data_IF_300761517613
#
_entry.id   IF_300761517613
#
_cell.length_a   1.000
_cell.length_b   1.000
_cell.length_c   1.000
_cell.angle_alpha   90.00
_cell.angle_beta   90.00
_cell.angle_gamma   90.00
#
_symmetry.space_group_name_H-M   'P 1'
#
loop_
_entity.id
_entity.type
_entity.pdbx_description
1 polymer ?
#
# COMPACT_ATOMS: atom_id res chain seq x y z
N UNK A 1 -5.51 -0.52 -17.87
CA UNK A 1 -6.38 -1.65 -17.61
C UNK A 1 -7.05 -1.86 -16.21
N UNK A 2 -7.79 -2.02 -15.77
CA UNK A 2 -8.67 -2.24 -14.25
C UNK A 2 -7.76 -3.79 -13.62
N UNK A 3 -7.48 -2.97 -12.07
CA UNK A 3 -6.43 -3.92 -11.36
C UNK A 3 -7.16 -5.05 -11.15
N UNK A 4 -8.48 -5.06 -11.81
CA UNK A 4 -9.50 -6.41 -11.00
C UNK A 4 -9.26 -7.71 -12.18
N UNK A 5 -8.57 -7.42 -13.34
CA UNK A 5 -8.10 -8.13 -14.75
C UNK A 5 -6.76 -8.33 -14.73
N UNK A 6 -6.18 -8.10 -13.73
CA UNK A 6 -4.36 -8.19 -13.55
C UNK A 6 -3.83 -8.26 -12.47
N UNK A 7 -3.29 -9.21 -12.49
CA UNK A 7 -2.65 -9.53 -10.81
C UNK A 7 -0.90 -8.83 -11.06
N UNK A 8 -0.31 -8.32 -10.83
CA UNK A 8 1.11 -7.72 -10.86
C UNK A 8 1.68 -8.03 -12.41
N UNK A 9 0.72 -6.90 -13.37
CA UNK A 9 1.09 -7.24 -14.98
C UNK A 9 0.87 -8.51 -15.28
N UNK A 10 0.54 -9.64 -14.86
CA UNK A 10 0.39 -10.77 -15.10
C UNK A 10 -1.57 -11.07 -15.19
N UNK A 11 -2.30 -11.25 -16.63
CA UNK A 11 -3.20 -11.38 -16.93
C UNK A 11 -4.10 -12.58 -15.67
N UNK A 12 -5.09 -12.36 -15.54
CA UNK A 12 -5.83 -13.34 -14.27
C UNK A 12 -6.39 -14.48 -15.18
N UNK A 13 -6.58 -14.32 -16.06
CA UNK A 13 -6.82 -15.75 -17.28
C UNK A 13 -8.57 -16.39 -17.13
N UNK A 14 -8.98 -15.62 -15.74
CA UNK A 14 -10.21 -16.88 -15.34
C UNK A 14 -9.54 -17.22 -13.91
N UNK A 15 -8.18 -17.54 -13.79
CA UNK A 15 -8.00 -18.38 -12.40
C UNK A 15 -8.20 -17.87 -11.29
N UNK A 16 -8.55 -16.59 -10.78
CA UNK A 16 -8.66 -15.45 -9.29
C UNK A 16 -10.04 -14.67 -10.06
N UNK A 17 -10.58 -14.53 -8.73
CA UNK A 17 -12.08 -14.06 -8.09
C UNK A 17 -11.23 -12.61 -7.50
N UNK A 18 -11.58 -10.99 -7.94
CA UNK A 18 -10.99 -10.19 -6.86
C UNK A 18 -11.97 -10.05 -5.87
N UNK A 19 -10.97 -9.79 -4.98
CA UNK A 19 -11.83 -10.04 -3.69
C UNK A 19 -11.98 -8.33 -2.77
N UNK A 20 -10.75 -7.91 -3.13
CA UNK A 20 -10.92 -6.45 -2.21
C UNK A 20 -9.73 -5.49 -2.62
N UNK A 21 -9.84 -4.33 -2.37
CA UNK A 21 -9.11 -3.37 -2.99
C UNK A 21 -8.00 -3.01 -2.19
N UNK A 22 -6.49 -2.85 -2.14
CA UNK A 22 -5.69 -2.58 -1.29
C UNK A 22 -4.93 -0.93 -2.01
N UNK A 23 -4.58 -0.23 -1.47
CA UNK A 23 -4.22 1.08 -1.51
C UNK A 23 -2.72 1.60 -0.96
N UNK A 24 -1.64 1.52 -1.07
CA UNK A 24 -0.52 2.23 -0.36
C UNK A 24 -0.48 3.68 -0.08
N UNK A 25 -0.61 4.02 1.28
CA UNK A 25 -0.93 5.07 2.27
C UNK A 25 0.29 5.35 3.04
N UNK A 26 0.19 6.71 3.66
CA UNK A 26 0.76 7.23 4.82
C UNK A 26 -0.07 7.45 5.89
N UNK A 27 0.54 6.85 7.51
CA UNK A 27 0.30 7.02 8.70
C UNK A 27 0.38 8.10 9.09
N UNK A 28 0.01 9.30 9.60
CA UNK A 28 0.47 10.10 10.74
C UNK A 28 -0.09 10.70 11.84
N UNK A 29 0.49 11.40 12.67
CA UNK A 29 -0.23 11.86 13.80
C UNK A 29 -0.29 13.07 13.86
N UNK A 30 -1.88 13.82 13.38
CA UNK A 30 -1.74 15.20 13.18
C UNK A 30 -2.11 15.96 14.50
N UNK A 31 -1.66 15.56 16.06
CA UNK A 31 -1.34 16.19 16.47
C UNK A 31 0.38 16.59 16.73
N UNK A 32 1.25 15.80 15.94
CA UNK A 32 2.43 16.30 15.95
C UNK A 32 3.00 17.11 14.52
N UNK A 33 2.19 16.46 13.37
CA UNK A 33 2.42 16.95 11.86
C UNK A 33 1.32 17.58 11.33
N UNK A 34 1.55 19.23 11.07
CA UNK A 34 0.18 20.33 10.62
C UNK A 34 0.22 20.09 9.26
N UNK A 35 1.63 19.63 8.56
CA UNK A 35 1.79 19.26 6.88
C UNK A 35 2.22 18.01 6.48
N UNK A 36 1.51 17.17 5.77
CA UNK A 36 2.20 15.86 5.04
C UNK A 36 3.07 16.29 4.01
N UNK A 37 4.30 15.52 3.72
CA UNK A 37 4.46 15.35 2.61
C UNK A 37 3.53 15.17 1.20
N UNK A 38 3.73 15.94 -0.25
CA UNK A 38 2.54 15.43 -1.22
C UNK A 38 3.06 14.26 -2.04
N UNK A 39 4.89 14.50 -1.78
CA UNK A 39 5.88 13.24 -2.97
C UNK A 39 6.64 12.60 -2.53
N UNK A 40 6.89 11.89 -3.35
CA UNK A 40 8.40 11.19 -2.71
C UNK A 40 9.84 12.33 -2.15
N UNK A 41 10.26 13.05 -3.25
CA UNK A 41 11.09 14.40 -3.23
C UNK A 41 10.42 15.13 -2.12
N UNK A 42 9.58 15.37 -1.82
CA UNK A 42 8.91 16.14 -0.30
C UNK A 42 9.25 15.39 0.96
N UNK A 43 8.82 14.16 0.82
CA UNK A 43 9.10 13.00 1.92
C UNK A 43 10.40 13.16 2.14
N UNK A 44 11.82 13.51 1.18
CA UNK A 44 12.57 13.86 2.20
C UNK A 44 13.17 15.24 2.03
N UNK A 45 12.45 16.10 1.95
CA UNK A 45 12.33 17.05 2.45
C UNK A 45 11.99 17.55 4.03
N UNK A 46 10.67 16.70 4.34
CA UNK A 46 10.07 16.68 5.29
C UNK A 46 11.08 15.87 6.41
N UNK A 47 11.55 14.48 6.17
CA UNK A 47 13.06 14.53 6.83
C UNK A 47 13.78 14.89 7.43
N UNK A 48 14.70 15.60 6.48
CA UNK A 48 15.54 16.55 6.58
C UNK A 48 15.01 17.74 7.58
N UNK A 49 14.01 17.90 7.99
CA UNK A 49 13.36 18.52 8.66
C UNK A 49 12.55 18.42 10.30
N UNK A 50 12.81 17.38 10.10
CA UNK A 50 12.05 15.76 11.14
C UNK A 50 12.83 14.58 11.50
N UNK A 51 14.32 14.84 11.72
CA UNK A 51 15.01 13.79 11.79
C UNK A 51 15.11 12.99 12.81
N UNK A 52 14.49 11.70 12.24
CA UNK A 52 15.18 10.88 13.00
C UNK A 52 13.32 10.06 12.74
N UNK A 53 12.16 11.02 12.78
CA UNK A 53 10.89 10.84 12.89
C UNK A 53 10.08 9.99 11.91
N UNK A 54 10.99 9.82 10.98
CA UNK A 54 9.97 8.61 10.09
C UNK A 54 11.47 7.28 9.21
N UNK A 55 10.68 6.09 9.14
CA UNK A 55 11.73 5.20 8.75
C UNK A 55 10.82 4.26 7.53
N UNK A 56 11.21 3.42 7.43
CA UNK A 56 9.76 2.36 6.38
C UNK A 56 10.14 0.90 6.94
N UNK A 57 9.89 0.15 6.91
CA UNK A 57 10.39 -1.83 7.32
C UNK A 57 11.35 -2.02 6.61
N UNK A 58 11.85 -2.78 7.32
CA UNK A 58 13.31 -3.51 6.64
C UNK A 58 12.63 -4.18 4.89
N UNK A 59 13.56 -4.56 3.93
CA UNK A 59 12.61 -4.77 2.66
C UNK A 59 12.28 -6.37 3.04
N UNK A 60 12.32 -6.96 3.67
CA UNK A 60 11.76 -8.90 3.65
C UNK A 60 10.31 -8.47 4.56
N UNK A 61 9.86 -7.15 5.02
CA UNK A 61 8.58 -7.00 5.20
C UNK A 61 8.13 -6.41 3.72
N UNK A 62 6.69 -6.60 3.23
CA UNK A 62 5.98 -6.29 2.01
C UNK A 62 5.86 -4.66 2.28
N UNK A 63 5.84 -3.82 3.31
CA UNK A 63 5.73 -2.15 3.02
C UNK A 63 7.06 -1.65 2.86
N UNK A 64 8.34 -2.41 3.18
CA UNK A 64 9.76 -2.10 3.08
C UNK A 64 10.01 -2.42 1.63
N UNK A 65 9.23 -3.08 0.66
CA UNK A 65 9.89 -3.40 -0.84
C UNK A 65 8.65 -2.37 -1.37
N UNK A 66 7.53 -2.27 -1.18
CA UNK A 66 6.35 -1.90 -1.83
C UNK A 66 6.97 0.40 -1.95
N UNK A 67 7.84 0.50 -0.02
CA UNK A 67 8.07 1.80 -0.52
C UNK A 67 9.11 2.40 -1.58
N UNK A 68 9.92 1.31 -1.57
CA UNK A 68 10.88 1.34 -3.06
C UNK A 68 10.47 1.58 -4.23
N UNK A 69 9.27 0.31 -4.41
CA UNK A 69 8.89 0.52 -5.93
C UNK A 69 7.92 1.81 -5.62
N UNK A 70 7.11 2.35 -4.92
CA UNK A 70 6.01 3.61 -4.66
C UNK A 70 7.22 4.35 -4.99
N UNK A 71 8.37 4.50 -4.27
CA UNK A 71 9.61 5.80 -4.52
C UNK A 71 10.53 5.60 -6.20
N UNK A 72 10.34 4.47 -6.59
CA UNK A 72 10.78 4.21 -7.63
C UNK A 72 10.00 4.88 -9.02
N UNK A 73 8.48 4.22 -9.03
CA UNK A 73 8.06 5.25 -9.81
C UNK A 73 7.34 6.24 -9.78
N UNK A 74 7.78 7.16 -9.06
CA UNK A 74 7.97 8.33 -8.99
C UNK A 74 9.54 9.50 -9.02
N UNK A 75 10.11 8.88 -8.84
CA UNK A 75 11.57 9.20 -9.19
C UNK A 75 12.43 8.62 -10.60
N UNK A 76 11.85 7.47 -11.04
CA UNK A 76 12.54 7.09 -12.73
C UNK A 76 11.78 8.32 -13.63
N UNK A 77 12.76 8.34 -14.35
CA UNK A 77 12.42 9.39 -16.00
C UNK A 77 11.19 8.92 -16.80
N UNK A 78 10.83 7.45 -17.02
CA UNK A 78 9.90 6.47 -17.70
C UNK A 78 9.70 5.22 -16.98
N UNK A 79 8.06 5.61 -16.42
CA UNK A 79 7.63 4.31 -15.21
C UNK A 79 6.92 3.31 -16.12
N UNK A 80 7.15 3.31 -17.10
CA UNK A 80 5.98 2.34 -18.15
C UNK A 80 7.18 1.35 -18.31
N UNK A 81 8.18 1.33 -18.26
CA UNK A 81 9.62 -0.02 -17.91
C UNK A 81 9.28 -0.64 -16.78
N UNK A 82 8.51 -0.24 -15.88
CA UNK A 82 7.98 -0.75 -14.60
C UNK A 82 7.11 -2.47 -14.97
N UNK A 83 6.47 -1.97 -15.90
CA UNK A 83 4.92 -2.69 -16.49
C UNK A 83 6.04 -4.04 -17.27
N UNK A 84 7.34 -4.21 -17.57
CA UNK A 84 7.71 -5.37 -18.00
C UNK A 84 8.76 -5.72 -17.38
N UNK A 85 9.23 -7.13 -17.14
CA UNK A 85 10.14 -7.57 -16.58
C UNK A 85 11.66 -6.92 -16.67
N UNK A 86 12.78 -6.59 -15.89
CA UNK A 86 13.73 -6.04 -16.04
C UNK A 86 14.63 -6.95 -17.59
N UNK A 87 14.62 -6.10 -18.40
CA UNK A 87 15.69 -6.23 -19.37
C UNK A 87 17.07 -6.84 -19.41
N UNK A 88 17.28 -6.41 -18.51
CA UNK A 88 19.03 -6.41 -18.18
C UNK A 88 19.44 -5.95 -17.06
N UNK A 89 20.48 -6.15 -16.86
CA UNK A 89 21.45 -5.35 -15.51
C UNK A 89 21.84 -3.95 -15.63
N UNK A 90 22.08 -4.31 -16.96
CA UNK A 90 22.12 -2.78 -17.46
C UNK A 90 20.96 -1.87 -17.32
N UNK A 91 20.22 -1.86 -17.68
CA UNK A 91 18.79 -1.63 -17.68
C UNK A 91 17.97 -1.36 -15.81
N UNK A 92 18.41 -2.52 -15.20
CA UNK A 92 18.26 -2.18 -13.56
C UNK A 92 19.13 -0.97 -13.14
N UNK A 93 20.24 -0.93 -13.38
CA UNK A 93 20.69 0.00 -12.60
C UNK A 93 20.66 1.50 -13.44
N UNK A 94 20.25 1.80 -14.72
CA UNK A 94 20.23 2.72 -15.20
C UNK A 94 18.43 3.33 -14.65
N UNK A 95 17.81 2.40 -14.44
CA UNK A 95 16.10 2.80 -13.93
C UNK A 95 16.50 2.90 -12.70
N UNK A 96 16.98 2.25 -11.76
CA UNK A 96 17.32 2.24 -10.37
C UNK A 96 17.86 3.57 -9.61
N UNK A 97 18.55 4.10 -10.52
CA UNK A 97 19.73 5.09 -10.00
C UNK A 97 19.35 6.24 -9.12
N UNK A 98 18.18 6.98 -9.85
CA UNK A 98 17.47 7.66 -9.14
C UNK A 98 16.89 7.54 -7.93
N UNK A 99 16.37 6.11 -7.70
CA UNK A 99 16.04 5.44 -6.18
C UNK A 99 16.83 6.02 -5.45
N UNK A 100 18.67 5.16 -5.37
CA UNK A 100 19.39 4.51 -4.83
C UNK A 100 20.04 6.52 -4.49
N UNK A 101 19.55 7.04 -5.09
CA UNK A 101 20.78 8.61 -4.79
C UNK A 101 19.58 9.33 -3.52
N UNK A 102 18.02 9.01 -4.15
CA UNK A 102 17.54 9.54 -3.51
C UNK A 102 17.67 8.76 -1.62
N UNK A 103 17.66 7.52 -1.40
CA UNK A 103 17.54 6.87 -0.37
C UNK A 103 19.37 7.35 0.24
N UNK A 104 20.14 7.37 -0.32
CA UNK A 104 21.52 7.75 -0.10
C UNK A 104 21.22 8.96 1.04
N UNK A 105 20.36 10.01 0.23
CA UNK A 105 19.99 11.04 1.01
C UNK A 105 19.30 10.74 1.92
N UNK A 106 18.06 10.29 2.13
CA UNK A 106 17.18 10.14 3.17
C UNK A 106 17.19 9.43 4.47
N UNK A 107 18.53 8.39 3.87
CA UNK A 107 18.57 7.26 5.09
C UNK A 107 19.53 8.01 6.16
N UNK A 108 20.23 9.21 6.59
CA UNK A 108 21.20 9.98 7.40
C UNK A 108 19.30 10.73 7.89
N UNK A 109 18.73 10.90 7.58
CA UNK A 109 17.79 11.38 8.10
C UNK A 109 16.50 10.75 8.83
N UNK A 110 16.70 9.55 8.71
CA UNK A 110 15.62 8.12 8.93
C UNK A 110 15.74 8.13 10.65
N UNK A 111 14.77 7.44 11.21
CA UNK A 111 14.84 6.95 13.03
C UNK A 111 16.14 6.19 12.90
N UNK A 112 17.38 5.77 13.58
CA UNK A 112 18.52 5.75 13.85
C UNK A 112 19.48 5.90 12.21
N UNK A 113 18.74 7.09 11.88
CA UNK A 113 20.34 7.85 10.34
C UNK A 113 20.11 6.48 9.47
N UNK A 114 18.89 5.57 9.56
CA UNK A 114 19.15 4.24 8.55
C UNK A 114 19.73 3.36 8.84
N UNK A 115 20.53 3.08 10.22
CA UNK A 115 21.29 2.19 10.18
C UNK A 115 20.67 0.58 10.47
N UNK A 116 18.99 0.77 11.22
CA UNK A 116 18.47 0.13 11.70
C UNK A 116 16.81 0.24 11.02
N UNK A 117 15.90 -0.56 10.76
CA UNK A 117 14.49 -0.64 10.46
C UNK A 117 13.83 -1.38 10.76
N UNK A 118 12.85 -1.10 11.46
CA UNK A 118 11.74 -2.13 12.14
C UNK A 118 11.49 -3.33 11.02
N UNK A 119 11.32 -4.30 11.80
CA UNK A 119 11.66 -5.72 10.86
C UNK A 119 9.92 -6.22 10.69
N UNK A 120 9.02 -5.53 10.88
CA UNK A 120 7.67 -5.47 10.42
C UNK A 120 7.19 -4.16 10.06
N UNK A 121 5.98 -4.01 9.49
CA UNK A 121 4.99 -2.92 9.41
C UNK A 121 4.06 -2.61 10.28
N UNK A 122 3.76 -3.96 11.36
CA UNK A 122 3.26 -3.87 12.58
C UNK A 122 4.41 -2.93 14.19
N UNK A 123 5.27 -3.66 13.70
CA UNK A 123 6.53 -2.59 14.41
C UNK A 123 6.91 -1.28 14.54
N UNK A 124 6.42 -0.71 12.60
CA UNK A 124 6.67 0.42 12.41
C UNK A 124 5.16 1.63 13.15
N UNK A 125 4.15 0.62 13.09
CA UNK A 125 2.72 1.11 14.08
C UNK A 125 3.00 1.70 15.08
N UNK A 126 3.38 0.58 15.75
CA UNK A 126 4.30 0.84 17.29
C UNK A 126 4.44 1.44 17.44
N UNK A 127 5.98 2.02 16.85
CA UNK A 127 6.35 3.31 16.64
C UNK A 127 6.00 4.74 16.86
N UNK A 128 4.80 4.47 15.51
CA UNK A 128 4.13 5.68 15.72
C UNK A 128 3.64 5.59 16.55
N UNK A 129 2.47 4.70 17.09
CA UNK A 129 2.01 4.79 18.33
C UNK A 129 2.38 5.47 19.67
N UNK A 130 3.69 4.81 20.12
CA UNK A 130 4.99 5.20 20.95
C UNK A 130 5.29 6.47 20.64
N UNK A 131 4.97 7.54 19.93
CA UNK A 131 5.50 8.43 19.13
C UNK A 131 6.81 8.74 19.12
N UNK A 132 7.98 7.58 18.66
CA UNK A 132 9.13 7.71 18.31
C UNK A 132 9.02 7.96 16.59
N UNK A 133 8.14 7.35 15.78
CA UNK A 133 8.09 8.11 14.46
C UNK A 133 6.36 9.21 14.98
N UNK A 134 6.91 9.92 13.66
CA UNK A 134 5.65 10.69 13.03
C UNK A 134 4.48 10.60 12.16
N UNK A 135 4.95 9.35 10.95
CA UNK A 135 5.05 8.97 9.96
C UNK A 135 5.24 7.62 9.79
N UNK A 136 4.34 6.84 9.29
CA UNK A 136 4.51 4.75 9.20
C UNK A 136 3.56 4.91 7.91
N UNK A 137 3.59 4.20 7.55
CA UNK A 137 3.21 3.54 6.43
C UNK A 137 2.08 2.39 6.36
N UNK A 138 1.42 2.40 5.07
CA UNK A 138 0.09 1.23 5.39
C UNK A 138 -0.48 0.91 4.02
N UNK A 139 -0.95 -0.18 3.77
CA UNK A 139 -0.97 -0.25 2.61
C UNK A 139 -2.66 -0.66 2.39
N UNK A 140 -3.91 -0.85 3.14
CA UNK A 140 -4.78 -0.72 3.46
C UNK A 140 -5.65 0.60 4.13
N UNK A 141 -6.49 1.54 3.25
CA UNK A 141 -6.65 3.29 3.86
C UNK A 141 -7.75 2.61 4.94
N UNK A 142 -8.63 1.98 5.45
CA UNK A 142 -9.19 2.00 6.53
C UNK A 142 -8.55 1.48 7.30
N UNK A 143 -7.08 0.77 7.74
CA UNK A 143 -6.79 0.08 8.45
C UNK A 143 -5.79 1.09 9.87
N UNK A 144 -6.19 2.28 9.31
CA UNK A 144 -5.64 3.45 10.51
C UNK A 144 -6.95 3.53 11.33
N UNK A 145 -7.85 3.51 10.52
CA UNK A 145 -9.53 3.65 11.67
C UNK A 145 -9.61 2.58 12.49
N UNK A 146 -9.57 1.40 11.60
CA UNK A 146 -9.41 0.38 12.58
C UNK A 146 -8.44 0.20 14.27
N UNK A 147 -7.24 1.07 13.33
CA UNK A 147 -6.30 0.58 14.97
C UNK A 147 -6.70 1.76 16.03
N UNK A 148 -7.16 3.11 15.43
CA UNK A 148 -7.74 3.44 16.41
C UNK A 148 -8.87 3.13 17.38
N UNK A 149 -10.01 2.20 16.61
CA UNK A 149 -10.54 1.59 17.46
C UNK A 149 -10.67 0.54 18.39
N UNK A 150 -9.44 -0.33 17.87
CA UNK A 150 -8.83 -0.63 19.06
C UNK A 150 -7.99 -0.67 19.77
N UNK A 151 -7.46 1.21 19.64
CA UNK A 151 -6.93 1.30 20.62
C UNK A 151 -5.09 1.32 20.42
N UNK A 152 -5.05 0.93 19.15
CA UNK A 152 -3.25 0.89 19.06
C UNK A 152 -3.30 1.37 18.05
N UNK A 153 -3.54 2.97 17.84
CA UNK A 153 -3.31 3.98 17.23
C UNK A 153 -3.90 5.49 18.51
N UNK A 154 -3.51 6.52 18.31
CA UNK A 154 -3.81 7.42 19.37
C UNK A 154 -5.01 8.28 18.51
N UNK A 155 -6.39 8.57 18.60
CA UNK A 155 -7.12 9.67 17.79
C UNK A 155 -6.76 10.32 17.22
N UNK A 156 -6.18 10.92 16.62
CA UNK A 156 -4.92 11.83 16.20
C UNK A 156 -4.68 11.19 15.16
N UNK A 157 -4.66 10.13 15.03
CA UNK A 157 -3.89 9.18 13.82
C UNK A 157 -4.73 9.75 12.49
N UNK A 158 -4.40 9.69 11.43
CA UNK A 158 -4.82 10.22 10.00
C UNK A 158 -3.95 9.88 8.67
N UNK A 159 -4.42 9.70 7.53
CA UNK A 159 -4.02 9.39 6.86
C UNK A 159 -3.61 10.22 5.76
N UNK A 160 -2.61 9.94 4.83
CA UNK A 160 -2.57 11.15 3.71
C UNK A 160 -1.81 9.80 2.34
N UNK A 161 -2.13 10.88 1.28
CA UNK A 161 -1.37 9.73 0.21
C UNK A 161 -0.23 11.20 -0.99
N UNK A 162 0.18 10.47 -2.04
CA UNK A 162 0.69 11.74 -2.57
C UNK A 162 0.11 12.00 -3.79
N UNK A 163 0.04 12.96 -4.18
CA UNK A 163 -0.57 13.98 -5.15
C UNK A 163 -0.40 13.32 -7.04
N UNK A 164 0.07 12.44 -7.32
CA UNK A 164 0.54 11.61 -7.78
C UNK A 164 -0.20 10.25 -8.10
N UNK A 165 -0.46 9.81 -6.79
CA UNK A 165 -0.88 8.65 -6.62
C UNK A 165 -0.27 8.41 -6.20
N UNK A 166 -0.29 6.26 -5.79
CA UNK A 166 0.29 5.77 -4.39
C UNK A 166 -0.25 4.14 -5.30
N UNK A 167 0.50 3.00 -5.16
CA UNK A 167 0.57 2.03 -5.42
C UNK A 167 -0.80 1.16 -4.89
N UNK A 168 -1.61 1.00 -5.81
CA UNK A 168 -3.09 -0.10 -5.46
C UNK A 168 -3.06 -1.14 -6.42
N UNK A 169 -3.33 -2.45 -5.75
CA UNK A 169 -3.96 -3.30 -6.47
C UNK A 169 -5.13 -4.17 -5.82
N UNK A 170 -5.57 -5.23 -6.50
CA UNK A 170 -6.95 -6.31 -6.21
C UNK A 170 -6.18 -7.20 -5.28
N UNK A 171 -6.16 -7.74 -4.51
CA UNK A 171 -6.32 -8.74 -3.76
C UNK A 171 -7.20 -10.11 -4.54
N UNK A 172 -6.85 -11.01 -4.62
CA UNK A 172 -7.90 -12.07 -5.05
C UNK A 172 -8.06 -13.43 -4.22
N UNK A 173 -8.84 -14.26 -4.47
CA UNK A 173 -9.58 -15.96 -4.17
C UNK A 173 -9.13 -16.39 -5.42
N UNK A 174 -8.30 -17.52 -4.76
CA UNK A 174 -7.91 -18.64 -6.02
C UNK A 174 -8.46 -20.01 -5.52
N UNK A 175 -8.47 -20.87 -6.52
CA UNK A 175 -8.93 -22.30 -5.88
C UNK A 175 -7.47 -23.00 -6.66
N UNK A 176 -7.12 -23.48 -5.26
CA UNK A 176 -5.66 -24.54 -5.82
C UNK A 176 -6.32 -25.86 -6.74
N UNK A 177 -5.53 -25.91 -7.44
CA UNK A 177 -5.27 -27.06 -8.77
C UNK A 177 -6.06 -28.35 -8.36
N UNK A 178 -5.51 -28.45 -6.65
CA UNK A 178 -5.82 -29.98 -6.13
C UNK A 178 -7.05 -29.66 -4.90
N UNK A 179 -7.74 -29.14 -5.62
CA UNK A 179 -8.52 -28.84 -4.44
C UNK A 179 -9.74 -30.07 -4.49
N UNK A 180 -9.86 -30.80 -3.12
CA UNK A 180 -10.90 -32.22 -3.29
C UNK A 180 -12.39 -30.98 -3.13
N UNK A 181 -12.50 -29.62 -3.06
CA UNK A 181 -14.08 -29.60 -3.02
C UNK A 181 -14.18 -28.49 -3.84
N UNK A 182 -13.82 -28.58 -5.54
CA UNK A 182 -13.81 -27.54 -6.15
C UNK A 182 -15.52 -26.69 -6.66
N UNK A 183 -16.00 -27.05 -6.57
CA UNK A 183 -17.58 -26.77 -6.92
C UNK A 183 -17.86 -26.16 -5.58
N UNK A 184 -17.76 -26.70 -4.38
CA UNK A 184 -18.15 -25.81 -2.91
C UNK A 184 -16.89 -24.52 -3.64
N UNK A 185 -16.00 -24.67 -3.39
CA UNK A 185 -15.00 -23.84 -3.67
C UNK A 185 -15.29 -22.50 -4.47
N UNK A 186 -15.95 -22.68 -5.35
CA UNK A 186 -16.71 -21.93 -6.21
C UNK A 186 -18.04 -21.04 -6.22
N UNK A 187 -18.88 -21.87 -5.17
CA UNK A 187 -20.12 -21.12 -4.74
C UNK A 187 -19.66 -20.27 -3.53
N UNK A 188 -18.68 -20.26 -2.88
CA UNK A 188 -17.95 -19.50 -1.75
C UNK A 188 -17.20 -18.15 -2.37
N UNK A 189 -16.62 -18.54 -3.45
CA UNK A 189 -15.82 -17.06 -4.54
C UNK A 189 -16.83 -16.50 -5.19
N UNK A 190 -18.37 -16.87 -4.97
CA UNK A 190 -19.22 -16.43 -6.05
C UNK A 190 -19.49 -15.45 -4.72
N UNK A 191 -19.97 -16.09 -3.54
CA UNK A 191 -21.10 -14.75 -2.31
C UNK A 191 -20.05 -14.16 -2.28
N UNK A 192 -18.77 -14.39 -2.17
CA UNK A 192 -17.88 -13.39 -1.63
C UNK A 192 -17.76 -12.10 -2.74
N UNK A 193 -17.91 -12.42 -4.03
CA UNK A 193 -18.56 -10.80 -5.14
C UNK A 193 -19.57 -10.79 -4.92
N UNK A 194 -20.87 -11.12 -4.11
CA UNK A 194 -22.26 -10.45 -3.54
C UNK A 194 -21.92 -9.13 -3.49
N UNK A 195 -22.94 -7.94 -3.16
CA UNK A 195 -23.39 -7.20 -2.64
C UNK A 195 -22.92 -6.93 -1.31
N UNK A 196 -23.79 -8.09 -0.51
CA UNK A 196 -23.93 -8.31 1.38
C UNK A 196 -22.05 -8.86 1.45
N UNK A 197 -22.17 -10.02 1.24
CA UNK A 197 -20.39 -10.05 1.78
C UNK A 197 -19.06 -8.80 1.52
N UNK A 198 -19.67 -8.05 0.33
CA UNK A 198 -18.70 -7.05 0.27
C UNK A 198 -18.96 -5.60 1.17
N UNK A 199 -20.05 -5.30 1.26
CA UNK A 199 -20.55 -4.51 2.56
C UNK A 199 -19.89 -4.71 3.85
N UNK A 200 -20.35 -5.99 4.35
CA UNK A 200 -19.55 -6.35 5.36
C UNK A 200 -18.60 -6.64 5.56
N UNK A 201 -17.40 -6.50 4.57
CA UNK A 201 -15.77 -6.82 4.45
C UNK A 201 -15.48 -5.14 4.65
N UNK A 202 -16.57 -4.54 3.68
CA UNK A 202 -16.01 -2.97 3.46
C UNK A 202 -16.20 -2.14 5.31
N UNK A 203 -16.83 -2.91 5.89
CA UNK A 203 -17.28 -2.55 7.10
C UNK A 203 -15.81 -2.18 7.95
N UNK A 204 -15.65 -1.28 8.12
CA UNK A 204 -14.35 -0.61 9.29
C UNK A 204 -14.25 -1.22 10.56
N UNK A 205 -15.45 -1.35 11.45
CA UNK A 205 -15.98 -2.04 12.75
C UNK A 205 -15.90 -3.68 12.54
N UNK A 206 -15.72 -4.17 11.21
CA UNK A 206 -15.68 -5.59 10.72
C UNK A 206 -14.23 -5.91 10.48
N UNK A 207 -14.05 -5.54 9.19
CA UNK A 207 -12.46 -5.90 8.85
C UNK A 207 -12.22 -4.08 7.86
N UNK A 208 -13.14 -3.31 7.06
CA UNK A 208 -12.95 -2.65 6.55
C UNK A 208 -12.00 -2.26 5.35
N UNK A 209 -11.53 -3.89 4.50
CA UNK A 209 -10.85 -4.08 3.44
C UNK A 209 -11.94 -3.08 1.98
N UNK A 210 -11.74 -2.83 1.33
CA UNK A 210 -12.48 -1.85 0.36
C UNK A 210 -13.13 -2.93 -0.86
N UNK A 211 -14.30 -2.44 -1.42
CA UNK A 211 -15.22 -3.52 -2.31
C UNK A 211 -14.49 -3.28 -3.68
N UNK A 212 -14.42 -4.43 -4.57
CA UNK A 212 -14.17 -4.59 -5.77
C UNK A 212 -15.64 -4.40 -6.80
N UNK A 213 -16.29 -3.88 -6.86
CA UNK A 213 -18.01 -3.53 -7.10
C UNK A 213 -17.68 -2.41 -7.36
N UNK A 214 -18.66 -2.51 -8.80
CA UNK A 214 -19.11 -1.28 -9.02
C UNK A 214 -20.11 -1.02 -8.82
N UNK A 215 -20.18 0.12 -7.24
CA UNK A 215 -21.11 0.54 -6.73
C UNK A 215 -22.21 1.47 -7.75
N UNK A 216 -22.31 2.17 -9.16
CA UNK A 216 -22.85 2.35 -9.60
C UNK A 216 -23.72 1.37 -10.52
N UNK A 217 -23.01 -0.04 -10.69
CA UNK A 217 -23.94 -0.41 -11.46
C UNK A 217 -24.64 -1.45 -10.34
N UNK A 218 -24.60 -0.98 -9.16
CA UNK A 218 -25.62 -2.06 -7.88
C UNK A 218 -26.82 -1.69 -8.16
N UNK A 219 -27.90 -2.37 -7.44
CA UNK A 219 -29.27 -1.97 -7.05
C UNK A 219 -29.27 -0.61 -6.48
N UNK A 220 -30.14 0.36 -6.32
CA UNK A 220 -30.52 1.63 -5.62
C UNK A 220 -30.23 1.44 -4.45
N UNK A 221 -31.04 0.36 -4.17
CA UNK A 221 -30.61 -0.03 -2.30
C UNK A 221 -29.51 -0.37 -1.87
N UNK A 222 -28.28 -1.24 -2.57
CA UNK A 222 -26.88 -1.45 -1.94
C UNK A 222 -26.42 -0.09 -2.35
N UNK A 223 -26.39 0.61 -3.65
CA UNK A 223 -25.65 1.75 -3.75
C UNK A 223 -26.09 3.18 -2.33
N UNK A 224 -27.28 2.58 -1.88
CA UNK A 224 -27.25 3.54 -0.66
C UNK A 224 -26.72 2.62 0.88
N UNK A 225 -26.46 1.50 0.63
CA UNK A 225 -26.02 1.19 1.56
C UNK A 225 -24.42 1.45 1.82
N UNK A 226 -23.68 0.95 0.61
CA UNK A 226 -22.83 1.37 0.63
C UNK A 226 -22.51 2.83 0.93
N UNK A 227 -23.32 3.81 0.56
CA UNK A 227 -23.19 4.99 0.86
C UNK A 227 -22.95 5.48 2.45
N UNK A 228 -23.74 5.01 2.73
CA UNK A 228 -24.07 4.56 4.36
C UNK A 228 -23.09 3.91 5.32
N UNK A 229 -22.32 3.16 4.89
CA UNK A 229 -21.07 2.63 5.83
C UNK A 229 -20.44 3.85 6.21
N UNK A 230 -20.02 3.77 7.39
CA UNK A 230 -18.83 4.36 8.32
C UNK A 230 -17.33 4.13 7.66
N UNK A 231 -16.79 5.13 7.09
CA UNK A 231 -15.49 5.43 6.59
C UNK A 231 -14.41 4.66 7.79
N UNK A 232 -14.68 5.31 8.88
CA UNK A 232 -13.69 5.56 9.71
C UNK A 232 -13.34 6.85 9.91
N UNK A 233 -12.26 7.68 11.39
CA UNK A 233 -12.01 8.88 11.08
C UNK A 233 -10.82 9.29 10.69
N UNK A 234 -10.31 8.01 10.27
CA UNK A 234 -8.94 8.10 9.45
C UNK A 234 -9.12 7.71 7.96
N UNK A 235 -9.89 7.71 7.74
CA UNK A 235 -9.86 6.88 6.14
C UNK A 235 -10.52 7.79 5.57
N UNK A 236 -9.53 7.40 4.45
CA UNK A 236 -9.72 8.43 3.47
C UNK A 236 -11.12 8.35 2.33
N UNK A 237 -11.77 9.26 2.33
CA UNK A 237 -13.16 8.98 1.27
C UNK A 237 -12.06 8.72 -0.26
N UNK A 238 -12.90 8.01 -1.19
CA UNK A 238 -12.45 7.53 -2.20
C UNK A 238 -11.75 8.58 -3.22
N UNK A 239 -12.71 9.76 -2.90
CA UNK A 239 -12.21 10.95 -4.09
C UNK A 239 -10.94 11.64 -3.20
N UNK A 240 -10.42 11.53 -2.33
CA UNK A 240 -9.24 12.40 -1.65
C UNK A 240 -8.15 11.06 -1.80
N UNK A 241 -8.16 9.50 -2.10
CA UNK A 241 -7.39 8.56 -2.52
C UNK A 241 -6.36 8.92 -3.87
N UNK A 242 -6.87 9.53 -4.55
CA UNK A 242 -5.92 9.91 -5.73
C UNK A 242 -5.74 8.79 -6.75
N UNK A 243 -5.49 9.03 -7.68
CA UNK A 243 -5.15 8.31 -8.80
C UNK A 243 -4.70 6.54 -8.03
N UNK A 244 -4.87 5.73 -8.65
CA UNK A 244 -3.72 4.69 -8.45
C UNK A 244 -3.02 4.36 -9.76
N UNK A 245 -1.66 3.88 -8.79
CA UNK A 245 -0.31 3.46 -9.69
C UNK A 245 -0.40 2.26 -9.42
N UNK A 246 -0.08 1.69 -10.64
CA UNK A 246 0.17 -0.15 -11.24
C UNK A 246 1.31 -0.17 -9.97
N UNK A 247 1.02 -1.54 -9.80
CA UNK A 247 2.35 -2.22 -9.28
C UNK A 247 3.41 -2.27 -10.50
N UNK A 248 4.64 -2.15 -10.12
CA UNK A 248 5.48 -2.87 -10.73
C UNK A 248 5.36 -4.53 -11.05
N UNK A 249 6.34 -5.08 -12.18
CA UNK A 249 6.20 -6.48 -12.82
C UNK A 249 6.91 -6.92 -11.60
N UNK A 250 6.57 -8.25 -11.02
CA UNK A 250 7.39 -9.10 -10.05
C UNK A 250 8.93 -9.08 -9.59
N UNK A 251 9.60 -9.32 -11.56
CA UNK A 251 10.72 -9.25 -11.69
C UNK A 251 11.53 -7.81 -10.73
N UNK A 252 10.91 -6.77 -10.47
CA UNK A 252 11.44 -5.71 -9.84
C UNK A 252 11.60 -5.85 -8.64
N UNK A 253 10.50 -6.64 -7.96
CA UNK A 253 10.42 -6.59 -6.42
C UNK A 253 11.99 -7.32 -5.86
N UNK A 254 12.01 -8.24 -6.32
CA UNK A 254 13.39 -9.37 -5.91
C UNK A 254 14.60 -8.79 -6.36
N UNK A 255 15.48 -7.91 -7.62
CA UNK A 255 15.94 -7.36 -7.76
C UNK A 255 16.69 -5.90 -6.80
N UNK A 256 14.93 -5.25 -6.44
CA UNK A 256 15.16 -4.34 -5.38
C UNK A 256 15.88 -4.55 -4.45
N UNK A 257 15.31 -5.82 -3.73
CA UNK A 257 15.11 -6.31 -2.72
C UNK A 257 16.58 -6.56 -1.71
N UNK A 258 17.32 -6.97 -2.93
CA UNK A 258 18.49 -8.15 -3.51
C UNK A 258 19.48 -6.68 -3.42
N UNK A 259 19.71 -6.04 -4.12
CA UNK A 259 20.14 -4.36 -4.21
C UNK A 259 20.18 -3.91 -3.12
N UNK A 260 19.30 -3.30 -2.31
CA UNK A 260 18.93 -2.91 -1.39
C UNK A 260 19.91 -3.33 0.17
N UNK A 261 19.60 -4.92 -0.25
CA UNK A 261 20.31 -5.33 1.12
C UNK A 261 22.00 -5.52 0.90
N UNK A 262 22.37 -5.49 -0.24
CA UNK A 262 23.85 -5.34 -0.80
C UNK A 262 24.32 -4.05 -0.26
N UNK A 263 23.48 -2.82 -0.84
CA UNK A 263 24.13 -1.30 -0.08
C UNK A 263 23.18 -0.63 1.65
N UNK A 264 22.69 -1.67 1.89
CA UNK A 264 22.41 -1.15 3.00
C UNK A 264 22.09 -2.77 4.45
N UNK A 265 21.97 -3.67 3.84
CA UNK A 265 21.95 -4.83 4.47
C UNK A 265 23.06 -5.08 5.65
N UNK A 266 23.76 -4.20 6.18
CA UNK A 266 25.08 -4.58 7.88
C UNK A 266 24.37 -3.75 8.52
#
# INVERSE_FOLDING_TARGET
MSTTLIDFHIPVDGFEVPWGMAKFNFVYDSARVSETPKSIPELLKWAERHSGRFTYPHVTDFLGSTFLMQALIELTENPEVLNHSVKSKAAFSKTTAPLWNYLNQLHPHLWRSGKSFPSSSSVQQQMLNDSELDIALSFNPSATSAAIASGTLPESARTFVLKKGTIGNTHFVAIPFNSGSREGAMIVANFLMSPEAQMEKQNPGIWGDSTVLAIAKLSKQDQQKFKSLPLGIATLPPEKLGPTQPNPHPDWKNQLDAEWQRRYGQ
#
